data_IF_254442061373
#
_entry.id   IF_254442061373
#
_cell.length_a   1.000
_cell.length_b   1.000
_cell.length_c   1.000
_cell.angle_alpha   90.00
_cell.angle_beta   90.00
_cell.angle_gamma   90.00
#
_symmetry.space_group_name_H-M   'P 1'
#
loop_
_entity.id
_entity.type
_entity.pdbx_description
1 polymer ?
#
# COMPACT_ATOMS: atom_id res chain seq x y z
N UNK A 1 84.38 57.67 16.99
CA UNK A 1 83.30 57.70 16.20
C UNK A 1 83.11 56.74 16.34
N UNK A 2 82.67 55.61 16.56
CA UNK A 2 82.09 54.70 16.30
C UNK A 2 80.57 54.32 15.76
N UNK A 3 80.13 54.23 14.06
CA UNK A 3 78.72 53.72 13.77
C UNK A 3 78.26 52.38 14.21
N UNK A 4 77.70 52.37 14.83
CA UNK A 4 75.99 51.14 15.08
C UNK A 4 75.63 50.89 13.96
N UNK A 5 75.46 49.05 13.28
CA UNK A 5 74.83 48.75 12.10
C UNK A 5 73.69 48.29 13.05
N UNK A 6 72.30 48.51 12.62
CA UNK A 6 71.29 48.09 13.37
C UNK A 6 71.08 46.99 12.16
N UNK A 7 70.76 45.36 12.86
CA UNK A 7 70.72 44.74 11.93
C UNK A 7 69.24 44.21 11.88
N UNK A 8 68.37 44.51 11.33
CA UNK A 8 66.76 43.95 11.07
C UNK A 8 66.73 42.49 10.75
N UNK A 9 66.43 42.09 12.16
CA UNK A 9 65.40 40.51 11.85
C UNK A 9 64.22 40.46 11.08
N UNK A 10 63.89 40.14 10.01
CA UNK A 10 62.41 40.00 9.40
C UNK A 10 62.08 38.52 9.85
N UNK A 11 61.05 38.42 10.45
CA UNK A 11 60.49 37.00 11.06
C UNK A 11 59.10 36.98 10.15
N UNK A 12 59.47 36.03 9.53
CA UNK A 12 58.04 35.28 8.24
C UNK A 12 57.38 34.86 9.44
N UNK A 13 56.61 34.88 9.71
CA UNK A 13 55.18 34.32 10.17
C UNK A 13 54.30 33.34 9.08
N UNK A 14 54.84 32.19 8.73
CA UNK A 14 53.75 31.32 7.76
C UNK A 14 53.10 31.41 9.00
N UNK A 15 51.02 31.59 8.32
CA UNK A 15 50.09 31.26 8.71
C UNK A 15 49.81 30.17 8.23
N UNK A 16 49.51 29.68 8.69
CA UNK A 16 48.70 28.10 7.85
C UNK A 16 47.26 28.20 8.13
N UNK A 17 46.83 28.24 6.74
CA UNK A 17 45.52 27.93 6.86
C UNK A 17 44.68 26.69 6.99
N UNK A 18 44.44 26.70 8.19
CA UNK A 18 43.45 25.41 8.57
C UNK A 18 42.44 25.19 7.87
N UNK A 19 42.22 25.20 6.57
CA UNK A 19 40.56 24.78 5.91
C UNK A 19 39.64 23.43 6.61
N UNK A 20 39.09 24.49 7.57
CA UNK A 20 37.93 23.35 7.94
C UNK A 20 36.92 22.97 6.34
N UNK A 21 37.19 21.73 6.23
CA UNK A 21 36.34 21.36 5.51
C UNK A 21 34.99 21.14 6.25
N UNK A 22 34.21 21.44 6.31
CA UNK A 22 32.59 21.62 7.05
C UNK A 22 32.08 20.20 6.18
N UNK A 23 31.79 19.29 6.71
CA UNK A 23 31.11 17.91 6.24
C UNK A 23 30.20 18.57 5.30
N UNK A 24 29.71 18.53 4.42
CA UNK A 24 28.48 19.21 3.03
C UNK A 24 27.16 17.37 4.01
N UNK A 25 26.49 18.30 4.65
CA UNK A 25 25.43 17.30 5.37
C UNK A 25 24.73 17.25 3.65
N UNK A 26 25.26 15.59 3.79
CA UNK A 26 24.41 14.68 2.32
C UNK A 26 22.74 15.26 2.73
N UNK A 27 22.45 16.52 1.60
CA UNK A 27 20.92 16.67 1.31
C UNK A 27 20.40 15.25 1.59
N UNK A 28 19.44 14.95 2.77
CA UNK A 28 18.08 13.82 2.79
C UNK A 28 17.64 13.67 1.73
N UNK A 29 17.89 13.04 0.31
CA UNK A 29 17.00 12.77 -0.67
C UNK A 29 15.85 11.77 -0.29
N UNK A 30 14.73 12.52 -0.09
CA UNK A 30 13.61 11.50 -0.21
C UNK A 30 12.13 11.30 -1.42
N UNK A 31 11.92 10.79 -1.99
CA UNK A 31 10.79 10.39 -2.68
C UNK A 31 9.52 10.35 -1.83
N UNK A 32 8.55 10.78 -2.36
CA UNK A 32 6.93 10.41 -2.12
C UNK A 32 6.26 9.31 -2.92
N UNK A 33 5.90 8.66 -1.82
CA UNK A 33 4.85 7.79 -2.34
C UNK A 33 3.67 8.06 -1.98
N UNK A 34 2.53 7.79 -3.15
CA UNK A 34 1.18 7.66 -3.15
C UNK A 34 0.48 6.12 -2.94
N UNK A 35 -0.16 6.25 -1.77
CA UNK A 35 -0.33 4.59 -1.82
C UNK A 35 -1.98 5.33 -0.75
N UNK A 36 -1.82 3.28 0.17
CA UNK A 36 -3.37 3.31 0.60
C UNK A 36 -3.62 3.31 1.92
N UNK A 37 -4.22 3.57 2.73
CA UNK A 37 -4.31 3.40 4.59
C UNK A 37 -4.55 2.06 4.69
N UNK A 38 -5.24 1.28 3.56
CA UNK A 38 -5.32 -0.33 3.58
C UNK A 38 -3.69 -0.94 3.57
N UNK A 39 -2.37 -0.64 3.05
CA UNK A 39 -1.38 -0.93 2.83
C UNK A 39 -0.50 -0.92 4.41
N UNK A 40 -1.07 0.99 4.49
CA UNK A 40 -0.32 1.35 5.38
C UNK A 40 -0.52 0.81 7.34
N UNK A 41 -1.44 0.24 7.38
CA UNK A 41 -2.29 -0.22 8.25
C UNK A 41 -1.81 -1.53 8.48
N UNK A 42 -1.17 -2.29 7.59
CA UNK A 42 -0.48 -3.87 7.67
C UNK A 42 0.51 -3.84 8.48
N UNK A 43 1.25 -2.51 8.48
CA UNK A 43 3.05 -1.97 9.05
C UNK A 43 3.31 -2.86 8.15
N UNK A 44 3.44 -2.70 6.77
CA UNK A 44 4.41 -2.96 5.28
C UNK A 44 5.47 -2.16 5.67
N UNK A 45 5.08 -0.95 5.09
CA UNK A 45 5.76 0.17 5.13
C UNK A 45 6.91 0.59 6.32
N UNK A 46 6.49 0.33 7.46
CA UNK A 46 7.44 0.39 8.61
C UNK A 46 8.46 -0.63 8.87
N UNK A 47 8.42 -1.82 8.23
CA UNK A 47 9.25 -2.69 7.51
C UNK A 47 9.91 -3.12 6.77
N UNK A 48 9.36 -2.47 5.72
CA UNK A 48 10.02 -2.51 4.45
C UNK A 48 10.85 -1.06 4.36
N UNK A 49 10.20 -0.23 4.35
CA UNK A 49 11.61 1.24 4.01
C UNK A 49 12.44 1.31 4.91
N UNK A 50 12.86 1.28 6.36
CA UNK A 50 14.05 1.25 6.67
C UNK A 50 15.17 0.54 5.87
N UNK A 51 14.84 -0.78 5.34
CA UNK A 51 15.64 -1.67 4.31
C UNK A 51 16.35 -0.79 2.67
N UNK A 52 15.08 -0.50 2.87
CA UNK A 52 15.58 0.42 1.46
C UNK A 52 16.61 1.68 1.95
N UNK A 53 16.20 2.47 2.72
CA UNK A 53 17.06 3.87 3.25
C UNK A 53 18.16 3.66 3.72
N UNK A 54 18.31 2.34 4.12
CA UNK A 54 19.56 1.58 5.00
C UNK A 54 20.66 1.26 3.67
N UNK A 55 19.88 0.92 3.10
CA UNK A 55 20.61 0.93 1.23
C UNK A 55 21.29 1.39 0.67
N UNK A 56 20.16 2.71 0.41
CA UNK A 56 20.43 3.81 -0.53
C UNK A 56 20.90 4.87 -0.26
N UNK A 57 20.33 5.53 0.94
CA UNK A 57 20.70 6.73 1.63
C UNK A 57 19.26 7.70 1.56
N UNK A 58 18.19 7.07 0.55
CA UNK A 58 16.91 7.69 -0.06
C UNK A 58 15.79 7.33 0.75
N UNK A 59 15.64 8.66 1.51
CA UNK A 59 14.45 8.50 2.33
C UNK A 59 13.22 8.32 1.38
N UNK A 60 11.93 7.53 2.45
CA UNK A 60 10.53 7.62 1.67
C UNK A 60 9.32 7.49 2.81
N UNK A 61 9.16 8.89 1.74
CA UNK A 61 7.66 9.17 2.97
C UNK A 61 6.33 8.60 1.86
N UNK A 62 5.02 8.46 2.82
CA UNK A 62 4.21 7.70 2.08
C UNK A 62 2.98 8.97 2.85
N UNK A 63 1.99 8.64 1.61
CA UNK A 63 1.00 9.84 1.76
C UNK A 63 -0.47 8.86 1.45
N UNK A 64 -0.44 7.84 2.65
CA UNK A 64 -1.64 7.00 2.96
C UNK A 64 -3.02 7.63 2.66
N UNK A 65 -3.63 7.28 0.95
CA UNK A 65 -5.39 7.69 2.00
C UNK A 65 -6.55 6.73 1.05
N UNK A 66 -7.43 6.91 0.49
CA UNK A 66 -8.16 5.66 -0.20
C UNK A 66 -7.40 5.72 -1.42
N UNK A 67 -8.00 4.44 -2.84
CA UNK A 67 -7.14 4.20 -3.76
C UNK A 67 -6.95 5.21 -5.01
N UNK A 68 -8.38 6.10 -5.06
CA UNK A 68 -8.98 6.81 -5.91
C UNK A 68 -7.90 8.15 -5.83
N UNK A 69 -8.62 8.46 -4.15
CA UNK A 69 -7.48 9.53 -4.23
C UNK A 69 -5.85 9.77 -3.82
N UNK A 70 -5.31 8.31 -3.88
CA UNK A 70 -4.14 8.34 -4.33
C UNK A 70 -3.40 8.27 -5.46
N UNK A 71 -4.31 7.55 -6.29
CA UNK A 71 -4.38 8.15 -7.97
C UNK A 71 -4.34 9.38 -8.39
N UNK A 72 -5.26 10.17 -7.68
CA UNK A 72 -6.01 11.85 -8.10
C UNK A 72 -4.73 12.56 -8.04
N UNK A 73 -4.03 12.09 -6.67
CA UNK A 73 -3.00 13.08 -6.08
C UNK A 73 -1.29 12.50 -6.87
N UNK A 74 -1.52 11.36 -7.30
CA UNK A 74 -0.64 11.16 -8.38
C UNK A 74 -0.45 11.95 -9.97
N UNK A 75 -1.89 12.03 -10.60
CA UNK A 75 -1.89 12.15 -11.45
C UNK A 75 -2.12 14.10 -11.80
N UNK A 76 -2.08 14.35 -10.74
CA UNK A 76 -1.75 16.21 -10.40
C UNK A 76 0.08 16.22 -10.10
N UNK A 77 0.86 15.26 -9.97
CA UNK A 77 2.11 14.78 -9.98
C UNK A 77 2.42 15.18 -8.40
N UNK A 78 1.50 14.97 -7.45
CA UNK A 78 1.63 15.20 -6.24
C UNK A 78 2.81 13.61 -5.69
N UNK A 79 3.73 13.39 -6.38
CA UNK A 79 4.21 12.34 -6.10
C UNK A 79 5.23 11.74 -6.73
N UNK A 80 6.39 10.98 -6.15
CA UNK A 80 7.50 10.39 -7.49
C UNK A 80 7.06 8.62 -7.62
N UNK A 81 6.13 8.45 -6.79
CA UNK A 81 5.73 6.56 -7.03
C UNK A 81 4.47 6.52 -6.49
N UNK A 82 3.74 5.86 -7.38
CA UNK A 82 2.15 5.34 -6.97
C UNK A 82 2.28 3.60 -6.75
N UNK A 83 1.39 3.46 -5.66
CA UNK A 83 1.91 2.28 -5.17
C UNK A 83 0.23 2.12 -4.39
N UNK A 84 -0.15 1.64 -5.42
CA UNK A 84 -1.75 0.69 -5.03
C UNK A 84 -2.16 -0.69 -5.26
N UNK A 85 -3.38 -0.90 -5.49
CA UNK A 85 -4.03 -2.41 -5.62
C UNK A 85 -5.26 -2.04 -6.92
N UNK A 86 -5.52 -1.42 -7.69
CA UNK A 86 -6.21 -0.94 -8.67
C UNK A 86 -6.01 -1.42 -9.56
N UNK A 87 -5.64 -2.30 -10.20
CA UNK A 87 -4.80 -2.40 -11.78
C UNK A 87 -5.65 -2.04 -12.84
N UNK A 88 -7.07 -2.13 -12.55
CA UNK A 88 -7.49 -1.29 -14.26
C UNK A 88 -7.14 0.38 -13.71
N UNK A 89 -7.57 0.74 -12.68
CA UNK A 89 -7.29 2.19 -12.28
C UNK A 89 -5.62 2.42 -12.78
N UNK A 90 -5.18 1.86 -12.81
CA UNK A 90 -3.59 2.11 -12.40
C UNK A 90 -2.69 1.77 -13.84
N UNK A 91 -3.58 0.52 -14.66
CA UNK A 91 -3.80 0.29 -16.14
C UNK A 91 -4.01 1.72 -16.95
N UNK A 92 -5.19 2.20 -16.66
CA UNK A 92 -5.24 3.88 -17.14
C UNK A 92 -5.06 5.21 -17.08
N UNK A 93 -4.11 4.85 -15.92
CA UNK A 93 -3.06 6.15 -15.16
C UNK A 93 -1.82 6.05 -15.85
N UNK A 94 -1.78 4.95 -16.89
CA UNK A 94 -0.70 4.49 -17.41
C UNK A 94 -0.71 4.95 -18.89
N UNK A 95 -1.93 4.36 -19.39
CA UNK A 95 -2.58 4.44 -20.77
C UNK A 95 -3.04 6.31 -20.95
N UNK A 96 -2.95 6.95 -20.00
CA UNK A 96 -3.44 8.63 -20.08
C UNK A 96 -1.66 9.03 -19.85
N UNK A 97 -0.63 8.51 -20.01
CA UNK A 97 0.22 9.36 -19.50
C UNK A 97 0.71 9.76 -18.23
N UNK A 98 -0.06 9.85 -17.34
CA UNK A 98 0.25 9.84 -15.91
C UNK A 98 1.18 9.10 -15.39
N UNK A 99 1.66 7.89 -15.62
CA UNK A 99 2.56 6.90 -15.22
C UNK A 99 3.57 6.55 -16.57
N UNK A 100 4.93 6.19 -16.11
CA UNK A 100 5.35 5.67 -17.29
C UNK A 100 5.11 4.02 -17.74
N UNK A 101 5.35 3.17 -16.57
CA UNK A 101 4.76 1.25 -16.86
C UNK A 101 4.49 1.06 -15.18
N UNK A 102 3.34 0.44 -15.50
CA UNK A 102 3.22 -0.31 -14.16
C UNK A 102 4.22 -1.82 -14.22
N UNK A 103 4.22 -1.84 -13.29
CA UNK A 103 5.03 -3.40 -13.02
C UNK A 103 4.17 -4.01 -11.63
N UNK A 104 3.58 -5.23 -11.84
CA UNK A 104 3.16 -5.85 -10.85
C UNK A 104 4.11 -6.52 -9.82
N UNK A 105 3.92 -5.99 -8.41
CA UNK A 105 4.36 -6.27 -7.15
C UNK A 105 4.72 -7.10 -6.74
N UNK A 106 3.39 -7.32 -5.57
CA UNK A 106 3.10 -8.97 -4.88
C UNK A 106 1.56 -8.74 -4.90
N UNK A 107 0.54 -9.60 -4.21
CA UNK A 107 -0.52 -10.00 -4.01
C UNK A 107 -0.81 -9.81 -2.30
N UNK A 108 -2.21 -9.74 -1.92
CA UNK A 108 -2.62 -10.03 -0.47
C UNK A 108 -3.81 -10.80 -1.48
N UNK A 109 -4.92 -11.44 -0.46
CA UNK A 109 -6.10 -11.68 -0.90
C UNK A 109 -6.84 -11.09 0.15
N UNK A 110 -8.06 -11.29 -0.79
CA UNK A 110 -9.63 -10.66 0.24
C UNK A 110 -10.40 -12.23 0.59
N UNK A 111 -10.83 -12.24 1.97
CA UNK A 111 -11.86 -13.18 2.46
C UNK A 111 -13.17 -12.87 3.00
N UNK A 112 -14.07 -13.62 2.58
CA UNK A 112 -15.07 -13.31 2.97
C UNK A 112 -15.12 -14.19 4.84
N UNK A 113 -15.64 -13.26 5.76
CA UNK A 113 -15.43 -13.19 6.94
C UNK A 113 -16.85 -13.49 7.31
N UNK A 114 -17.49 -14.31 8.54
CA UNK A 114 -18.64 -14.36 9.03
C UNK A 114 -18.79 -15.59 10.09
N UNK A 115 -20.04 -15.49 10.94
CA UNK A 115 -20.43 -15.96 12.65
C UNK A 115 -19.95 -17.70 12.03
N UNK A 116 -19.18 -18.36 12.94
CA UNK A 116 -18.90 -20.02 12.83
C UNK A 116 -19.94 -20.63 12.43
N UNK A 117 -21.26 -19.91 13.10
CA UNK A 117 -22.58 -20.82 12.97
C UNK A 117 -22.96 -21.19 11.34
N UNK A 118 -22.44 -19.96 10.61
CA UNK A 118 -22.26 -20.25 9.16
C UNK A 118 -24.23 -20.43 8.43
N UNK A 119 -24.74 -19.87 9.23
CA UNK A 119 -26.53 -19.73 8.53
C UNK A 119 -26.50 -19.53 7.38
N UNK A 120 -25.46 -18.88 6.47
CA UNK A 120 -25.59 -19.21 5.06
C UNK A 120 -25.09 -20.07 4.01
N UNK A 121 -24.50 -21.14 4.60
CA UNK A 121 -23.74 -22.42 4.69
C UNK A 121 -22.56 -22.54 3.71
N UNK A 122 -21.83 -21.12 3.86
CA UNK A 122 -20.86 -21.08 2.55
C UNK A 122 -19.81 -21.31 3.09
N UNK A 123 -19.16 -21.24 4.26
CA UNK A 123 -17.73 -21.85 4.77
C UNK A 123 -17.22 -23.08 4.16
N UNK A 124 -16.00 -22.90 3.84
CA UNK A 124 -14.97 -23.68 3.26
C UNK A 124 -15.59 -23.79 0.88
N UNK A 125 -16.45 -23.10 0.93
CA UNK A 125 -16.34 -22.71 -0.37
C UNK A 125 -15.26 -22.16 -1.13
N UNK A 126 -14.81 -22.63 -2.40
CA UNK A 126 -13.66 -21.65 -3.30
C UNK A 126 -14.17 -21.31 -4.29
N UNK A 127 -15.60 -20.98 -4.34
CA UNK A 127 -15.97 -19.85 -5.52
C UNK A 127 -16.74 -18.77 -4.60
N UNK A 128 -15.95 -18.06 -4.87
CA UNK A 128 -16.56 -16.49 -3.86
C UNK A 128 -17.79 -16.32 -4.75
N UNK A 129 -17.93 -16.07 -5.56
CA UNK A 129 -19.40 -15.82 -6.62
C UNK A 129 -20.84 -16.51 -6.67
N UNK A 130 -20.61 -17.78 -6.31
CA UNK A 130 -21.32 -18.86 -5.69
C UNK A 130 -21.48 -18.47 -4.31
N UNK A 131 -20.31 -18.47 -3.50
CA UNK A 131 -20.59 -17.94 -2.36
C UNK A 131 -21.59 -16.64 -2.03
N UNK A 132 -21.67 -15.72 -2.53
CA UNK A 132 -22.24 -14.63 -2.75
C UNK A 132 -23.69 -14.67 -3.11
N UNK A 133 -24.02 -15.48 -4.12
CA UNK A 133 -25.12 -15.90 -4.77
C UNK A 133 -25.99 -16.44 -3.84
N UNK A 134 -25.27 -17.33 -2.71
CA UNK A 134 -26.17 -18.38 -1.71
C UNK A 134 -26.43 -17.19 -0.23
N UNK A 135 -25.74 -16.33 -0.13
CA UNK A 135 -25.74 -15.11 1.23
C UNK A 135 -26.84 -14.74 0.14
N UNK A 136 -27.36 -13.71 -0.99
CA UNK A 136 -28.09 -13.30 -1.78
C UNK A 136 -29.39 -13.79 -1.51
N UNK A 137 -29.46 -15.28 -1.85
CA UNK A 137 -30.72 -16.26 -2.15
C UNK A 137 -31.28 -16.38 -0.88
N UNK A 138 -30.45 -16.61 0.38
CA UNK A 138 -30.49 -16.36 1.47
C UNK A 138 -31.21 -15.18 2.37
N UNK A 139 -30.96 -14.20 1.61
CA UNK A 139 -31.19 -13.06 2.53
C UNK A 139 -30.19 -12.76 3.45
N UNK A 140 -29.09 -13.32 3.90
CA UNK A 140 -28.23 -13.59 4.94
C UNK A 140 -27.65 -12.04 5.29
N UNK A 141 -27.27 -11.23 6.37
CA UNK A 141 -27.07 -9.94 6.46
C UNK A 141 -25.66 -9.77 6.05
N UNK A 142 -25.26 -8.90 5.29
CA UNK A 142 -23.79 -8.71 4.81
C UNK A 142 -23.35 -7.23 5.16
N UNK A 143 -22.59 -7.35 5.61
CA UNK A 143 -21.91 -5.56 5.58
C UNK A 143 -20.85 -4.63 5.18
N UNK A 144 -21.21 -4.07 4.52
CA UNK A 144 -20.25 -3.62 3.27
C UNK A 144 -19.97 -2.38 3.70
N UNK A 145 -18.58 -2.54 3.28
CA UNK A 145 -17.77 -0.42 3.82
C UNK A 145 -18.82 0.20 2.78
N UNK A 146 -19.54 0.35 1.86
CA UNK A 146 -19.88 1.39 1.48
C UNK A 146 -19.22 3.02 1.20
N UNK A 147 -17.94 3.08 0.69
CA UNK A 147 -17.14 3.74 1.19
C UNK A 147 -16.11 4.13 -0.19
N UNK A 148 -16.61 3.89 -0.96
CA UNK A 148 -15.88 3.42 -2.49
C UNK A 148 -14.23 3.55 -2.38
N UNK A 149 -13.88 2.62 -1.16
CA UNK A 149 -12.74 2.48 -1.32
C UNK A 149 -12.12 1.30 -2.40
N UNK A 150 -10.91 0.70 -2.35
CA UNK A 150 -10.39 -0.58 -2.69
C UNK A 150 -11.52 -2.01 -2.67
N UNK A 151 -11.58 -2.21 -1.19
CA UNK A 151 -12.51 -2.92 -0.98
C UNK A 151 -13.71 -3.06 -1.51
N UNK A 152 -14.46 -1.96 -1.25
CA UNK A 152 -15.74 -1.84 -1.58
C UNK A 152 -15.77 -1.97 -3.18
N UNK A 153 -15.05 -1.21 -3.84
CA UNK A 153 -14.43 -1.75 -5.48
C UNK A 153 -14.62 -3.38 -5.69
N UNK A 154 -14.07 -3.86 -4.81
CA UNK A 154 -13.83 -5.71 -5.26
C UNK A 154 -15.20 -6.24 -4.81
N UNK A 155 -15.86 -5.74 -4.01
CA UNK A 155 -17.05 -6.59 -3.50
C UNK A 155 -17.60 -5.98 -4.17
N UNK A 156 -18.53 -5.31 -5.48
CA UNK A 156 -19.07 -4.76 -5.64
C UNK A 156 -18.58 -5.13 -7.03
N UNK A 157 -17.26 -5.59 -7.42
CA UNK A 157 -17.02 -6.91 -8.60
C UNK A 157 -17.57 -7.94 -8.74
N UNK A 158 -17.45 -8.17 -7.28
CA UNK A 158 -17.36 -9.86 -7.01
C UNK A 158 -19.18 -10.40 -7.00
N UNK A 159 -20.02 -9.05 -6.54
CA UNK A 159 -21.63 -8.79 -6.44
C UNK A 159 -22.24 -8.85 -7.87
N UNK A 160 -21.45 -8.26 -8.66
CA UNK A 160 -21.29 -7.97 -10.24
C UNK A 160 -21.43 -9.78 -10.93
N UNK A 161 -19.76 -10.50 -10.80
CA UNK A 161 -19.98 -11.26 -11.43
C UNK A 161 -20.62 -12.86 -10.97
N UNK A 162 -21.20 -12.28 -9.30
CA UNK A 162 -22.46 -13.05 -8.89
C UNK A 162 -23.99 -13.17 -9.92
N UNK A 163 -23.69 -12.40 -10.49
CA UNK A 163 -25.12 -11.75 -11.01
C UNK A 163 -25.90 -11.22 -10.17
N UNK A 164 -25.39 -10.51 -9.20
CA UNK A 164 -26.53 -9.68 -8.01
C UNK A 164 -26.16 -8.38 -7.62
N UNK A 165 -27.40 -7.60 -7.71
CA UNK A 165 -27.66 -6.39 -7.63
C UNK A 165 -27.41 -6.47 -5.92
N UNK A 166 -26.73 -5.89 -5.09
CA UNK A 166 -26.78 -5.29 -3.95
C UNK A 166 -27.44 -4.81 -3.42
N UNK A 167 -27.49 -3.29 -4.37
CA UNK A 167 -28.02 -2.02 -3.92
C UNK A 167 -29.48 -1.91 -3.62
N UNK A 168 -30.27 -2.57 -4.37
CA UNK A 168 -31.19 -3.11 -4.40
C UNK A 168 -32.42 -3.62 -3.32
N UNK A 169 -30.96 -4.08 -2.30
CA UNK A 169 -31.22 -4.51 -0.99
C UNK A 169 -30.42 -3.87 -0.04
N UNK A 170 -29.96 -2.58 -0.39
CA UNK A 170 -29.69 -1.69 0.87
C UNK A 170 -30.34 -1.44 1.91
N UNK A 171 -30.21 -1.60 3.24
CA UNK A 171 -30.85 -1.01 3.86
C UNK A 171 -31.71 -2.59 4.76
N UNK A 172 -31.67 -3.76 3.79
CA UNK A 172 -32.48 -4.75 4.49
C UNK A 172 -31.22 -5.60 4.68
N UNK A 173 -30.90 -6.67 3.87
CA UNK A 173 -29.77 -7.92 4.19
C UNK A 173 -28.04 -7.08 3.81
N UNK A 174 -28.38 -6.23 3.04
CA UNK A 174 -26.84 -5.31 2.78
C UNK A 174 -27.05 -4.14 3.00
N UNK A 175 -26.15 -4.12 4.21
CA UNK A 175 -25.68 -3.15 5.24
C UNK A 175 -24.40 -2.23 4.84
N UNK A 176 -24.42 -0.75 4.03
CA UNK A 176 -24.25 0.11 4.05
C UNK A 176 -23.05 0.35 5.04
N UNK A 177 -21.75 0.21 5.79
CA UNK A 177 -21.12 0.87 6.60
C UNK A 177 -21.06 2.65 6.66
N UNK A 178 -20.91 2.79 5.74
CA UNK A 178 -19.82 4.20 5.34
C UNK A 178 -18.46 4.37 5.75
N UNK A 179 -17.56 3.18 5.96
CA UNK A 179 -17.12 3.05 7.20
C UNK A 179 -15.67 2.43 6.75
N UNK A 180 -14.39 2.78 7.65
CA UNK A 180 -13.55 1.93 6.97
C UNK A 180 -13.09 0.63 8.03
N UNK A 181 -12.77 -0.58 6.91
CA UNK A 181 -12.31 -1.57 7.15
C UNK A 181 -12.72 -2.08 8.51
N UNK A 182 -11.99 -1.76 9.80
CA UNK A 182 -12.33 -1.97 11.21
C UNK A 182 -13.26 -1.89 11.86
N UNK A 183 -13.95 -0.57 11.73
CA UNK A 183 -15.38 -0.62 11.90
C UNK A 183 -16.13 -1.17 10.99
N UNK A 184 -16.48 -1.65 9.88
CA UNK A 184 -17.03 -2.06 8.98
C UNK A 184 -17.35 -3.98 9.79
N UNK A 185 -16.01 -4.16 10.25
CA UNK A 185 -15.95 -5.40 10.77
C UNK A 185 -16.52 -5.77 12.18
N UNK A 186 -16.07 -4.08 12.93
CA UNK A 186 -16.95 -4.37 14.32
C UNK A 186 -18.91 -4.42 13.69
N UNK A 187 -19.06 -3.34 13.13
CA UNK A 187 -20.34 -3.73 12.86
C UNK A 187 -21.26 -5.37 12.15
N UNK A 188 -19.87 -5.55 11.24
CA UNK A 188 -20.35 -7.12 11.06
C UNK A 188 -20.30 -8.04 12.40
N UNK A 189 -19.40 -8.53 12.93
CA UNK A 189 -19.80 -8.89 14.35
C UNK A 189 -20.94 -8.51 15.04
N UNK A 190 -21.03 -7.35 15.28
CA UNK A 190 -22.54 -6.53 15.88
C UNK A 190 -23.76 -6.94 15.89
N UNK A 191 -23.88 -7.49 14.36
CA UNK A 191 -24.89 -8.00 13.34
C UNK A 191 -25.31 -9.24 13.29
N UNK A 192 -23.98 -10.11 13.39
CA UNK A 192 -23.99 -11.42 12.64
C UNK A 192 -23.77 -11.75 11.50
N UNK A 193 -23.25 -10.47 10.89
CA UNK A 193 -23.32 -10.47 9.10
C UNK A 193 -22.50 -10.89 8.66
N UNK A 194 -22.03 -11.01 7.65
CA UNK A 194 -20.79 -11.66 6.93
C UNK A 194 -20.25 -10.18 6.15
N UNK A 195 -18.52 -10.38 5.74
CA UNK A 195 -18.69 -9.26 5.47
C UNK A 195 -17.17 -9.92 4.36
N UNK A 196 -16.72 -8.78 3.53
CA UNK A 196 -15.67 -8.86 2.53
C UNK A 196 -14.06 -7.84 3.06
N UNK A 197 -13.37 -8.56 3.70
CA UNK A 197 -12.16 -8.13 4.56
C UNK A 197 -10.84 -8.53 3.57
N UNK A 198 -9.81 -7.51 3.14
CA UNK A 198 -8.59 -8.11 3.25
C UNK A 198 -8.18 -8.73 4.11
N UNK A 199 -7.30 -10.01 3.96
CA UNK A 199 -6.38 -10.69 5.08
C UNK A 199 -5.97 -10.40 6.35
N UNK A 200 -5.20 -9.25 6.03
CA UNK A 200 -4.06 -8.40 6.81
C UNK A 200 -4.96 -7.47 7.86
N UNK A 201 -5.82 -7.15 7.73
CA UNK A 201 -7.04 -6.01 8.46
C UNK A 201 -7.20 -7.27 9.39
N UNK A 202 -7.96 -8.81 8.52
CA UNK A 202 -8.76 -9.60 9.52
C UNK A 202 -7.77 -10.07 10.38
N UNK A 203 -6.23 -10.14 10.30
CA UNK A 203 -5.17 -10.94 11.09
C UNK A 203 -5.12 -10.27 12.28
N UNK A 204 -5.20 -9.10 12.10
CA UNK A 204 -5.03 -7.94 13.11
C UNK A 204 -6.04 -7.74 14.12
N UNK A 205 -7.00 -7.42 13.05
CA UNK A 205 -8.36 -7.24 13.98
C UNK A 205 -8.62 -8.25 15.30
N UNK A 206 -8.67 -7.72 16.64
CA UNK A 206 -9.33 -7.90 17.39
C UNK A 206 -9.90 -8.42 18.25
N UNK A 207 -11.91 -7.76 18.00
CA UNK A 207 -12.78 -8.31 18.36
C UNK A 207 -13.69 -8.97 17.06
N UNK A 208 -12.73 -10.38 17.04
CA UNK A 208 -13.05 -12.03 16.40
C UNK A 208 -14.84 -12.53 16.92
N UNK A 209 -14.74 -12.32 18.16
CA UNK A 209 -15.78 -13.07 18.85
C UNK A 209 -15.67 -14.18 18.13
N UNK A 210 -17.05 -15.20 17.85
CA UNK A 210 -16.72 -16.41 17.49
C UNK A 210 -17.03 -16.41 15.64
N UNK A 211 -16.48 -15.10 15.15
CA UNK A 211 -16.27 -14.86 13.03
C UNK A 211 -14.93 -16.28 13.05
N UNK A 212 -14.88 -16.49 11.93
CA UNK A 212 -14.16 -17.18 11.32
C UNK A 212 -14.14 -16.91 9.69
N UNK A 213 -12.64 -16.84 9.46
CA UNK A 213 -13.01 -17.24 7.83
C UNK A 213 -13.70 -18.09 6.97
N UNK A 214 -14.75 -17.51 6.39
CA UNK A 214 -15.80 -18.74 5.93
C UNK A 214 -15.80 -18.73 4.35
N UNK A 215 -14.89 -17.99 3.69
CA UNK A 215 -14.20 -18.40 1.83
C UNK A 215 -13.20 -17.64 1.60
N UNK A 216 -12.33 -18.45 1.42
CA UNK A 216 -11.02 -17.82 0.66
C UNK A 216 -10.28 -19.08 -0.42
N UNK A 217 -8.91 -18.50 -0.70
CA UNK A 217 -8.35 -18.93 -1.99
C UNK A 217 -9.23 -18.88 -3.18
N UNK A 218 -9.99 -18.36 -3.62
CA UNK A 218 -10.94 -17.89 -4.87
C UNK A 218 -9.37 -17.12 -5.63
N UNK A 219 -9.04 -17.52 -7.37
CA UNK A 219 -8.40 -16.75 -7.79
C UNK A 219 -9.18 -15.09 -7.58
N UNK A 220 -10.22 -14.92 -7.98
CA UNK A 220 -11.30 -13.91 -7.82
C UNK A 220 -11.31 -13.18 -6.76
N UNK A 221 -10.54 -13.43 -5.99
CA UNK A 221 -10.20 -12.92 -4.53
C UNK A 221 -9.01 -12.05 -4.49
N UNK A 222 -7.76 -12.57 -5.28
CA UNK A 222 -7.02 -11.79 -5.34
C UNK A 222 -6.83 -10.35 -5.55
N UNK A 223 -5.84 -10.06 -4.58
CA UNK A 223 -5.62 -8.24 -4.56
C UNK A 223 -3.90 -8.19 -5.11
N UNK A 224 -3.96 -7.98 -6.65
CA UNK A 224 -2.77 -7.43 -7.24
C UNK A 224 -2.23 -6.04 -6.78
N UNK A 225 -1.05 -5.58 -6.07
CA UNK A 225 -0.58 -4.58 -6.18
C UNK A 225 0.37 -4.28 -7.27
N UNK A 226 0.42 -2.81 -7.73
CA UNK A 226 1.42 -2.28 -8.97
C UNK A 226 1.96 -1.16 -8.12
N UNK A 227 3.21 -0.82 -8.80
CA UNK A 227 3.98 -0.04 -8.57
C UNK A 227 4.35 0.64 -9.95
N UNK A 228 4.05 2.02 -10.19
CA UNK A 228 4.20 3.04 -11.09
C UNK A 228 5.11 4.36 -10.96
N UNK A 229 6.03 4.57 -11.38
CA UNK A 229 6.83 5.47 -11.80
C UNK A 229 5.90 6.72 -12.47
N UNK A 230 5.59 7.97 -11.20
CA UNK A 230 4.91 9.02 -12.30
C UNK A 230 5.56 9.79 -13.48
N UNK A 231 5.00 10.06 -14.22
CA UNK A 231 5.56 10.61 -15.15
C UNK A 231 6.50 11.81 -15.37
N UNK A 232 8.14 12.01 -15.37
CA UNK A 232 8.45 12.99 -15.21
C UNK A 232 8.49 13.45 -16.62
N UNK A 233 8.20 13.64 -17.25
CA UNK A 233 7.71 14.03 -18.87
C UNK A 233 6.78 15.08 -18.70
N UNK A 234 5.78 14.32 -18.07
CA UNK A 234 4.65 15.28 -17.76
C UNK A 234 4.67 16.05 -16.55
N UNK A 235 5.48 15.55 -15.15
CA UNK A 235 5.81 16.58 -14.18
C UNK A 235 7.45 16.80 -14.00
N UNK A 236 8.09 17.58 -14.19
CA UNK A 236 9.55 17.84 -14.22
C UNK A 236 9.97 18.04 -12.61
N UNK A 237 9.27 17.97 -11.94
CA UNK A 237 9.17 17.76 -10.16
C UNK A 237 9.77 16.27 -9.53
N UNK A 238 8.68 15.59 -10.59
CA UNK A 238 9.08 14.08 -9.89
C UNK A 238 10.58 13.84 -10.13
N UNK A 239 11.28 13.03 -8.94
CA UNK A 239 12.15 12.67 -8.51
C UNK A 239 12.53 11.45 -9.06
N UNK A 240 12.54 11.22 -10.73
CA UNK A 240 12.67 10.27 -11.16
C UNK A 240 13.79 9.32 -11.39
N UNK A 241 14.69 9.26 -10.72
CA UNK A 241 16.09 8.62 -10.38
C UNK A 241 15.84 8.01 -9.07
N UNK A 242 15.59 8.68 -8.27
CA UNK A 242 14.81 8.02 -7.06
C UNK A 242 13.67 7.10 -6.91
N UNK A 243 12.67 7.86 -7.71
CA UNK A 243 11.70 6.92 -7.63
C UNK A 243 11.64 5.50 -8.27
N UNK A 244 12.56 5.51 -9.44
CA UNK A 244 13.39 3.90 -9.94
C UNK A 244 13.73 3.38 -9.29
N UNK A 245 15.02 4.13 -8.76
CA UNK A 245 15.53 2.83 -7.81
C UNK A 245 14.93 2.40 -6.53
N UNK A 246 13.75 3.43 -6.33
CA UNK A 246 12.84 2.81 -5.08
C UNK A 246 12.07 1.43 -5.97
N UNK A 247 11.50 1.43 -6.88
CA UNK A 247 10.97 0.54 -7.90
C UNK A 247 11.78 -0.46 -8.29
N UNK A 248 13.01 -0.76 -8.67
CA UNK A 248 13.89 -1.40 -9.11
C UNK A 248 14.49 -2.50 -7.71
N UNK A 249 14.88 -1.73 -6.42
CA UNK A 249 14.72 -2.12 -5.32
C UNK A 249 13.61 -3.26 -4.71
N UNK A 250 12.25 -2.43 -5.69
CA UNK A 250 10.86 -3.45 -5.04
C UNK A 250 10.58 -4.76 -5.71
N UNK A 251 11.25 -4.51 -6.99
CA UNK A 251 11.29 -5.92 -7.67
C UNK A 251 12.31 -6.64 -7.80
N UNK A 252 13.52 -6.06 -7.14
CA UNK A 252 14.67 -7.13 -7.20
C UNK A 252 14.66 -8.36 -6.08
N UNK A 253 15.57 -9.22 -6.82
CA UNK A 253 15.82 -10.59 -5.32
C UNK A 253 15.28 -10.05 -4.29
N UNK A 254 15.69 -8.93 -3.40
CA UNK A 254 15.82 -9.00 -2.21
C UNK A 254 14.89 -7.48 -1.66
N UNK A 255 13.90 -7.21 -2.18
CA UNK A 255 12.85 -6.67 -2.03
C UNK A 255 11.83 -7.46 -1.86
N UNK A 256 11.89 -8.54 -3.07
CA UNK A 256 10.67 -9.52 -3.08
C UNK A 256 11.11 -10.71 -2.03
N UNK A 257 11.91 -10.93 -1.38
CA UNK A 257 12.20 -11.42 -0.05
C UNK A 257 12.19 -10.93 0.91
N UNK A 258 12.44 -9.66 0.61
CA UNK A 258 11.76 -8.85 2.06
C UNK A 258 10.14 -8.44 1.99
N UNK A 259 9.47 -8.74 1.22
CA UNK A 259 8.10 -8.77 1.26
C UNK A 259 7.52 -9.87 1.41
N UNK A 260 8.68 -11.37 0.92
CA UNK A 260 7.80 -12.07 1.27
C UNK A 260 7.97 -13.00 3.09
N UNK A 261 9.36 -12.18 3.64
CA UNK A 261 9.46 -12.12 4.81
C UNK A 261 8.38 -11.49 5.79
N UNK A 262 7.62 -10.22 5.20
CA UNK A 262 6.63 -9.40 6.30
C UNK A 262 5.71 -10.69 6.37
N UNK A 263 5.49 -10.87 7.99
CA UNK A 263 4.47 -11.39 8.55
C UNK A 263 3.62 -10.96 9.81
N UNK A 264 2.84 -10.91 9.85
CA UNK A 264 1.83 -10.54 11.06
C UNK A 264 1.37 -11.71 11.85
N UNK A 265 1.78 -12.17 13.07
CA UNK A 265 1.57 -12.54 14.25
C UNK A 265 1.72 -14.09 13.62
N UNK A 266 3.17 -14.14 12.61
CA UNK A 266 3.65 -15.47 12.26
C UNK A 266 3.13 -16.11 10.04
N UNK A 267 2.13 -15.34 10.34
CA UNK A 267 1.58 -15.69 8.70
C UNK A 267 2.08 -14.84 8.04
N UNK A 268 2.84 -15.00 6.42
CA UNK A 268 2.80 -14.18 5.61
C UNK A 268 1.64 -13.19 4.61
N UNK A 269 1.35 -12.33 4.88
CA UNK A 269 0.53 -11.48 4.02
C UNK A 269 0.75 -11.44 2.79
N UNK A 270 1.40 -11.10 2.52
CA UNK A 270 2.16 -10.48 1.35
C UNK A 270 2.36 -11.66 0.12
N UNK A 271 1.89 -11.80 -0.86
CA UNK A 271 2.91 -13.20 -1.81
C UNK A 271 4.18 -11.95 -2.64
N UNK A 272 4.47 -12.08 -3.47
CA UNK A 272 5.87 -11.44 -4.05
C UNK A 272 5.56 -11.70 -5.26
N UNK A 273 5.58 -11.28 -6.59
CA UNK A 273 4.76 -11.68 -8.03
C UNK A 273 5.86 -11.07 -9.32
N UNK A 274 6.57 -10.15 -8.72
CA UNK A 274 7.12 -9.15 -9.87
C UNK A 274 7.96 -10.60 -10.86
N UNK A 275 7.65 -10.07 -11.70
CA UNK A 275 8.47 -10.53 -12.97
C UNK A 275 9.34 -9.66 -13.92
N UNK A 276 10.93 -9.90 -13.66
CA UNK A 276 11.51 -9.05 -14.37
C UNK A 276 11.74 -9.87 -15.79
#
# INVERSE_FOLDING_TARGET
MIKKRLTRLLTWTLLAAVGTASPAMAQETSILVQSTTSTQNTGLYEYLLPRFTAKTGIGVNVVAVGTGQAIKNAMNGDGDVLLVHDKPAEEKFVAEGYGVERFDLMYNDFIVVGPSSDPAGIAGMKDARAALKKLAGKKSLFASRGDNSGTHSKELALWKAAGVDPAAASGTWYRETGSGMGATLNTAVGMGAYSLTDRGTWISFKNKDNYRIVVEGDPGLFNQYGVILVNPAKFPNVKAKQGKAFIDWLLSAEGQAAIAGFKIEGQQLFFPNAKR
#
